data_IF_257558874283
#
_entry.id   IF_257558874283
#
_cell.length_a   1.000
_cell.length_b   1.000
_cell.length_c   1.000
_cell.angle_alpha   90.00
_cell.angle_beta   90.00
_cell.angle_gamma   90.00
#
_symmetry.space_group_name_H-M   'P 1'
#
loop_
_entity.id
_entity.type
_entity.pdbx_description
1 polymer ?
#
# COMPACT_ATOMS: atom_id res chain seq x y z
N UNK A 1 14.47 62.27 34.39
CA UNK A 1 13.88 61.35 34.43
C UNK A 1 12.99 60.96 33.29
N UNK A 2 13.08 60.09 32.38
CA UNK A 2 12.68 60.16 31.50
C UNK A 2 12.63 58.52 31.06
N UNK A 3 11.93 57.50 31.45
CA UNK A 3 12.25 55.98 30.90
C UNK A 3 11.12 56.02 29.64
N UNK A 4 11.98 55.36 28.54
CA UNK A 4 11.31 55.33 27.48
C UNK A 4 11.11 53.63 27.39
N UNK A 5 9.65 53.44 27.63
CA UNK A 5 9.55 51.62 27.44
C UNK A 5 9.06 51.78 26.17
N UNK A 6 10.28 51.16 25.34
CA UNK A 6 9.94 50.36 24.14
C UNK A 6 9.26 48.85 24.71
N UNK A 7 7.81 49.31 24.23
CA UNK A 7 6.81 47.62 24.12
C UNK A 7 7.37 47.57 22.62
N UNK A 8 7.88 46.12 22.62
CA UNK A 8 8.39 45.57 21.43
C UNK A 8 7.59 44.38 21.51
N UNK A 9 6.02 44.25 20.51
CA UNK A 9 4.71 43.91 20.47
C UNK A 9 5.16 42.87 19.61
N UNK A 10 5.65 41.30 20.51
CA UNK A 10 5.84 40.09 19.54
C UNK A 10 4.78 39.79 19.43
N UNK A 11 4.14 40.06 17.94
CA UNK A 11 3.21 38.96 17.73
C UNK A 11 3.46 38.32 17.19
N UNK A 12 3.28 36.80 18.36
CA UNK A 12 2.86 35.86 17.89
C UNK A 12 1.65 35.13 16.86
N UNK A 13 2.37 35.34 15.75
CA UNK A 13 1.59 35.21 14.52
C UNK A 13 1.88 33.38 14.80
N UNK A 14 1.22 33.13 15.49
CA UNK A 14 0.94 31.19 15.91
C UNK A 14 0.12 30.99 14.51
N UNK A 15 1.30 30.74 13.22
CA UNK A 15 0.77 29.88 11.83
C UNK A 15 0.61 28.46 12.85
N UNK A 16 -0.67 28.54 12.11
CA UNK A 16 -1.17 26.89 13.20
C UNK A 16 -1.19 26.51 11.53
N UNK A 17 0.35 25.54 11.44
CA UNK A 17 0.59 24.79 10.30
C UNK A 17 -0.44 23.81 10.51
N UNK A 18 -1.59 23.83 9.24
CA UNK A 18 -2.27 22.93 8.97
C UNK A 18 -1.62 21.69 8.39
N UNK A 19 -1.75 20.64 9.40
CA UNK A 19 -1.21 19.80 9.11
C UNK A 19 -1.19 18.96 7.63
N UNK A 20 -0.62 19.68 6.37
CA UNK A 20 -0.94 19.44 5.58
C UNK A 20 -0.11 18.11 4.86
N UNK A 21 -0.97 17.09 4.57
CA UNK A 21 -0.81 15.71 4.38
C UNK A 21 -0.11 15.68 3.16
N UNK A 22 1.63 15.64 3.74
CA UNK A 22 2.50 15.55 2.29
C UNK A 22 2.19 14.65 1.22
N UNK A 23 2.04 13.68 1.15
CA UNK A 23 1.71 12.40 0.56
C UNK A 23 0.54 11.83 1.15
N UNK A 24 -0.56 11.99 0.52
CA UNK A 24 -1.62 11.27 -0.07
C UNK A 24 -1.97 10.36 -0.42
N UNK A 25 -3.17 9.33 0.09
CA UNK A 25 -4.08 8.20 -1.07
C UNK A 25 -5.00 8.17 -0.43
N UNK A 26 -5.51 8.32 -1.95
CA UNK A 26 -6.92 8.19 -2.00
C UNK A 26 -7.55 7.00 -3.02
N UNK A 27 -8.59 6.65 -3.21
CA UNK A 27 -9.22 5.31 -3.84
C UNK A 27 -10.09 5.76 -4.34
N UNK A 28 -10.81 5.46 -5.68
CA UNK A 28 -11.78 4.94 -6.27
C UNK A 28 -11.88 3.49 -6.87
N UNK A 29 -12.87 2.57 -6.35
CA UNK A 29 -13.48 1.23 -6.62
C UNK A 29 -14.80 1.17 -7.67
N UNK A 30 -14.62 0.33 -8.57
CA UNK A 30 -16.25 -0.10 -8.96
C UNK A 30 -16.08 -1.54 -9.36
N UNK A 31 -17.10 -2.04 -9.92
CA UNK A 31 -16.87 -3.93 -10.15
C UNK A 31 -16.18 -4.55 -10.46
N UNK A 32 -14.72 -3.52 -11.10
CA UNK A 32 -14.00 -4.78 -11.83
C UNK A 32 -12.82 -3.87 -11.55
N UNK A 33 -12.65 -2.92 -11.09
CA UNK A 33 -11.18 -2.24 -11.10
C UNK A 33 -11.09 -1.23 -9.66
N UNK A 34 -10.12 -0.99 -9.20
CA UNK A 34 -9.62 -0.39 -8.02
C UNK A 34 -8.49 0.51 -8.62
N UNK A 35 -8.70 1.94 -8.38
CA UNK A 35 -7.54 2.74 -8.53
C UNK A 35 -7.56 3.66 -7.70
N UNK A 36 -6.04 3.22 -6.90
CA UNK A 36 -5.05 4.15 -5.95
C UNK A 36 -4.74 5.21 -6.11
N UNK A 37 -5.23 6.50 -6.09
CA UNK A 37 -4.61 7.98 -6.16
C UNK A 37 -3.65 8.40 -5.32
N UNK A 38 -2.46 8.49 -5.81
CA UNK A 38 -1.16 8.68 -5.21
C UNK A 38 -1.05 10.40 -5.60
N UNK A 39 -1.02 11.45 -4.26
CA UNK A 39 -0.54 12.59 -4.43
C UNK A 39 0.24 13.33 -3.56
N UNK A 40 2.05 13.48 -3.78
CA UNK A 40 3.05 13.83 -3.64
C UNK A 40 2.86 15.38 -3.90
N UNK A 41 2.70 16.43 -2.43
CA UNK A 41 2.92 17.56 -2.22
C UNK A 41 4.32 18.04 -1.50
N UNK A 42 5.28 16.60 -1.58
CA UNK A 42 6.15 17.46 -1.06
C UNK A 42 7.48 17.95 -2.09
N UNK A 43 8.53 18.49 -2.23
CA UNK A 43 9.73 19.04 -2.66
C UNK A 43 10.66 17.97 -3.17
N UNK A 44 10.71 16.24 -2.77
CA UNK A 44 11.18 15.07 -3.15
C UNK A 44 10.46 14.40 -3.73
N UNK A 45 11.41 13.86 -4.48
CA UNK A 45 10.78 12.41 -5.45
C UNK A 45 10.28 11.35 -4.61
N UNK A 46 9.51 10.70 -4.87
CA UNK A 46 8.89 9.45 -3.45
C UNK A 46 9.12 8.28 -4.21
N UNK A 47 10.15 7.54 -3.62
CA UNK A 47 9.85 6.03 -3.53
C UNK A 47 9.67 5.21 -2.94
N UNK A 48 8.12 4.44 -3.08
CA UNK A 48 7.45 4.01 -2.53
C UNK A 48 7.49 2.21 -2.74
N UNK A 49 6.69 1.07 -1.94
CA UNK A 49 6.44 0.05 -2.14
C UNK A 49 4.58 -0.19 -2.21
N UNK A 50 4.19 -0.69 -3.45
CA UNK A 50 2.72 -1.47 -3.73
C UNK A 50 2.76 -2.82 -3.63
N UNK A 51 1.76 -3.30 -2.61
CA UNK A 51 1.81 -4.80 -2.93
C UNK A 51 1.41 -5.29 -4.46
N UNK A 52 1.82 -6.51 -5.00
CA UNK A 52 1.12 -6.61 -6.17
C UNK A 52 -0.11 -6.97 -6.17
N UNK A 53 -1.17 -8.15 -4.97
CA UNK A 53 -2.16 -8.25 -4.28
C UNK A 53 -2.62 -6.93 -3.56
N UNK A 54 -3.99 -6.62 -3.50
CA UNK A 54 -4.33 -6.30 -2.36
C UNK A 54 -5.53 -7.70 -2.15
N UNK A 55 -5.52 -7.74 -1.00
CA UNK A 55 -6.75 -8.57 -0.45
C UNK A 55 -7.52 -7.92 0.62
N UNK A 56 -8.68 -8.80 0.30
CA UNK A 56 -10.20 -7.85 1.12
C UNK A 56 -10.71 -9.48 2.13
N UNK A 57 -10.57 -8.99 3.29
CA UNK A 57 -11.43 -9.66 4.59
C UNK A 57 -13.05 -9.08 4.76
N UNK A 58 -13.89 -10.27 4.40
CA UNK A 58 -15.06 -9.70 4.97
C UNK A 58 -15.37 -9.39 6.55
N UNK A 59 -15.57 -8.64 6.64
CA UNK A 59 -16.09 -7.59 7.84
C UNK A 59 -16.90 -8.92 9.04
N UNK A 60 -18.04 -9.56 8.15
CA UNK A 60 -19.11 -10.51 8.74
C UNK A 60 -18.01 -12.06 9.43
N UNK A 61 -16.54 -12.21 9.18
CA UNK A 61 -15.98 -13.32 9.14
C UNK A 61 -15.11 -12.83 10.14
N UNK A 62 -14.58 -12.60 11.34
CA UNK A 62 -13.92 -11.98 12.09
C UNK A 62 -12.48 -12.80 12.11
N UNK A 63 -12.66 -14.05 11.36
CA UNK A 63 -11.56 -15.28 11.90
C UNK A 63 -10.85 -15.32 9.97
N UNK A 64 -11.09 -14.62 9.22
CA UNK A 64 -10.58 -14.40 7.99
C UNK A 64 -9.75 -12.87 7.87
N UNK A 65 -8.23 -13.18 8.51
CA UNK A 65 -7.22 -12.58 8.17
C UNK A 65 -6.94 -12.33 6.59
N UNK A 66 -6.61 -13.15 6.11
CA UNK A 66 -6.74 -12.80 4.71
C UNK A 66 -7.03 -14.39 3.79
N UNK A 67 -8.27 -13.92 3.09
CA UNK A 67 -8.19 -15.12 2.05
C UNK A 67 -7.08 -15.24 1.16
N UNK A 68 -5.87 -15.35 1.30
CA UNK A 68 -4.62 -15.77 0.96
C UNK A 68 -3.90 -16.95 1.99
N UNK A 69 -3.30 -17.76 1.12
CA UNK A 69 -2.09 -18.68 2.46
C UNK A 69 -3.15 -19.71 2.81
N UNK A 70 -4.09 -20.14 3.48
CA UNK A 70 -4.34 -21.52 4.05
C UNK A 70 -5.79 -21.86 3.62
N UNK A 71 -6.91 -21.08 3.53
CA UNK A 71 -8.39 -21.90 3.29
C UNK A 71 -9.29 -20.66 2.13
N UNK A 72 -8.21 -20.73 1.45
CA UNK A 72 -9.41 -19.64 0.13
C UNK A 72 -10.54 -20.71 0.13
N UNK A 73 -10.55 -21.81 0.02
CA UNK A 73 -12.05 -22.81 -0.04
C UNK A 73 -12.74 -22.70 1.01
N UNK A 74 -12.25 -22.57 2.20
CA UNK A 74 -13.29 -22.54 3.38
C UNK A 74 -14.02 -21.10 3.46
N UNK A 75 -14.28 -20.24 2.35
CA UNK A 75 -14.87 -19.08 2.91
C UNK A 75 -15.87 -18.91 1.70
N UNK A 76 -17.07 -18.50 2.05
CA UNK A 76 -17.68 -18.34 0.83
C UNK A 76 -17.49 -17.20 -0.53
N UNK A 77 -17.04 -15.90 -0.31
CA UNK A 77 -16.71 -15.36 -1.20
C UNK A 77 -15.06 -14.61 -1.00
N UNK A 78 -14.09 -14.87 -2.03
CA UNK A 78 -12.65 -14.19 -1.80
C UNK A 78 -12.72 -13.08 -2.94
N UNK A 79 -12.57 -12.21 -2.14
CA UNK A 79 -12.05 -10.79 -2.74
C UNK A 79 -10.91 -10.52 -3.04
N UNK A 80 -10.31 -10.03 -4.21
CA UNK A 80 -9.20 -9.28 -4.52
C UNK A 80 -8.64 -8.83 -5.47
N UNK A 81 -7.47 -8.09 -5.50
CA UNK A 81 -7.44 -7.31 -6.61
C UNK A 81 -5.63 -7.30 -7.10
N UNK A 82 -5.94 -7.96 -8.40
CA UNK A 82 -4.46 -8.00 -8.56
C UNK A 82 -3.68 -6.69 -9.81
N UNK A 83 -2.29 -5.98 -9.24
CA UNK A 83 -2.19 -5.19 -10.06
C UNK A 83 -2.17 -5.20 -11.25
N UNK A 84 -2.77 -4.13 -12.67
CA UNK A 84 -2.15 -4.14 -13.92
C UNK A 84 -0.70 -3.83 -14.08
N UNK A 85 -0.47 -4.66 -15.30
CA UNK A 85 1.35 -5.05 -15.13
C UNK A 85 1.41 -3.79 -15.78
N UNK A 86 2.98 -3.36 -15.74
CA UNK A 86 4.15 -2.80 -16.35
C UNK A 86 3.34 -0.66 -15.59
N UNK A 87 2.92 -1.28 -14.21
CA UNK A 87 2.83 0.13 -14.10
C UNK A 87 3.95 0.50 -13.13
N UNK A 88 4.64 -0.28 -12.67
CA UNK A 88 5.96 -0.25 -11.89
C UNK A 88 7.35 0.63 -12.30
N UNK A 89 8.11 1.15 -11.35
CA UNK A 89 9.45 1.68 -12.03
C UNK A 89 10.57 0.48 -12.37
N UNK A 90 10.14 0.56 -13.29
CA UNK A 90 11.71 -0.95 -13.96
C UNK A 90 13.44 -0.70 -13.63
N UNK A 91 13.46 0.56 -13.31
CA UNK A 91 14.75 0.95 -12.45
C UNK A 91 14.82 0.54 -11.51
N UNK A 92 14.27 1.06 -10.33
CA UNK A 92 14.23 0.69 -8.75
C UNK A 92 13.71 -0.93 -8.46
N UNK A 93 12.43 -0.96 -9.47
CA UNK A 93 12.18 -2.68 -9.38
C UNK A 93 13.88 -3.87 -9.59
N UNK A 94 14.04 -3.30 -10.76
CA UNK A 94 15.73 -4.74 -10.64
C UNK A 94 16.21 -4.03 -9.04
N UNK A 95 16.32 -3.19 -8.71
CA UNK A 95 17.20 -2.80 -7.12
C UNK A 95 16.53 -3.87 -6.25
N UNK A 96 15.22 -3.75 -5.96
CA UNK A 96 14.48 -5.06 -4.75
C UNK A 96 14.65 -6.16 -5.52
N UNK A 97 14.86 -6.57 -6.58
CA UNK A 97 14.91 -7.76 -7.36
C UNK A 97 16.23 -8.21 -6.83
N UNK A 98 16.99 -7.14 -6.87
CA UNK A 98 18.97 -7.83 -6.51
C UNK A 98 19.16 -8.39 -5.86
N UNK A 99 18.38 -7.27 -4.45
CA UNK A 99 18.15 -7.96 -2.72
C UNK A 99 17.41 -8.71 -2.47
N UNK A 100 16.03 -9.41 -3.55
CA UNK A 100 15.32 -10.31 -2.78
C UNK A 100 16.50 -11.28 -3.01
N UNK A 101 16.97 -11.39 -4.70
CA UNK A 101 17.51 -13.00 -4.80
C UNK A 101 18.58 -13.00 -3.95
N UNK A 102 19.76 -12.07 -3.58
CA UNK A 102 20.74 -12.31 -2.70
C UNK A 102 20.61 -12.78 -1.30
N UNK A 103 18.84 -12.32 -0.56
CA UNK A 103 18.33 -12.63 0.37
C UNK A 103 18.29 -14.63 0.37
N UNK A 104 17.39 -14.75 -0.53
CA UNK A 104 17.17 -15.70 -0.89
C UNK A 104 18.10 -16.95 -1.00
N UNK A 105 19.26 -16.26 -1.49
CA UNK A 105 20.64 -16.96 -1.57
C UNK A 105 21.70 -17.42 -0.55
N UNK A 106 21.06 -16.17 0.30
CA UNK A 106 21.98 -16.42 2.07
C UNK A 106 21.02 -16.93 2.79
N UNK A 107 19.75 -17.34 2.56
CA UNK A 107 18.73 -18.23 3.12
C UNK A 107 18.58 -19.25 2.95
N UNK A 108 19.67 -19.94 1.67
CA UNK A 108 19.10 -21.76 1.16
C UNK A 108 17.63 -21.79 0.34
N UNK A 109 17.12 -20.31 0.39
CA UNK A 109 15.47 -20.54 -0.11
C UNK A 109 15.63 -21.16 -1.41
N UNK A 110 14.56 -22.00 -1.72
CA UNK A 110 14.06 -22.18 -3.18
C UNK A 110 14.11 -21.08 -4.01
N UNK A 111 14.66 -21.67 -5.51
CA UNK A 111 14.74 -20.21 -5.96
C UNK A 111 13.46 -20.05 -6.94
N UNK A 112 12.27 -21.29 -6.90
CA UNK A 112 11.02 -21.37 -7.04
C UNK A 112 10.29 -20.43 -6.26
N UNK A 113 11.19 -19.92 -5.03
CA UNK A 113 9.96 -18.90 -4.50
C UNK A 113 10.13 -17.56 -4.97
N UNK A 114 9.94 -17.80 -6.20
CA UNK A 114 9.03 -16.72 -7.05
C UNK A 114 8.39 -16.51 -7.33
N UNK A 115 7.50 -16.06 -5.79
CA UNK A 115 6.77 -15.16 -5.52
C UNK A 115 7.25 -13.80 -6.24
N UNK A 116 6.88 -13.81 -7.91
CA UNK A 116 7.23 -12.59 -8.79
C UNK A 116 6.51 -11.72 -7.64
N UNK A 117 7.31 -10.84 -7.26
CA UNK A 117 7.65 -9.33 -6.58
C UNK A 117 6.73 -9.03 -5.60
N UNK A 118 6.35 -10.20 -4.69
CA UNK A 118 5.06 -9.54 -3.60
C UNK A 118 5.06 -7.88 -3.68
N UNK A 119 5.37 -7.00 -3.74
CA UNK A 119 5.70 -5.52 -3.75
C UNK A 119 6.26 -5.17 -5.33
N UNK A 120 5.42 -4.26 -6.00
CA UNK A 120 6.23 -3.63 -6.78
C UNK A 120 6.71 -2.35 -6.68
N UNK A 121 7.75 -1.43 -7.04
CA UNK A 121 8.63 -0.50 -6.43
C UNK A 121 7.74 0.84 -7.50
N UNK A 122 7.18 2.04 -6.89
CA UNK A 122 6.57 2.96 -7.25
C UNK A 122 7.44 4.10 -7.51
N UNK A 123 7.76 5.09 -8.56
CA UNK A 123 7.84 6.52 -8.43
C UNK A 123 6.93 7.36 -8.47
N UNK A 124 6.95 8.34 -7.66
CA UNK A 124 6.12 9.50 -7.75
C UNK A 124 6.88 10.81 -7.74
N UNK A 125 6.99 11.62 -9.13
CA UNK A 125 7.70 13.24 -9.28
C UNK A 125 7.51 13.71 -7.63
N UNK A 126 7.70 14.89 -7.44
CA UNK A 126 7.52 15.65 -6.71
C UNK A 126 6.69 16.41 -7.22
N UNK A 127 5.83 17.36 -6.56
CA UNK A 127 4.47 18.10 -6.44
C UNK A 127 3.70 17.29 -8.00
N UNK A 128 3.52 16.25 -7.70
CA UNK A 128 2.94 15.04 -8.60
C UNK A 128 1.58 14.23 -8.40
N UNK A 129 0.93 13.79 -9.49
CA UNK A 129 -0.50 13.16 -8.80
C UNK A 129 0.00 11.56 -9.75
N UNK A 130 0.04 10.23 -9.17
CA UNK A 130 -0.05 9.12 -10.10
C UNK A 130 -1.06 8.04 -9.64
N UNK A 131 -1.85 7.42 -10.69
CA UNK A 131 -2.67 6.60 -10.62
C UNK A 131 -2.32 5.21 -10.82
N UNK A 132 -2.65 4.36 -9.92
CA UNK A 132 -2.34 2.94 -10.10
C UNK A 132 -3.52 2.25 -10.01
N UNK A 133 -3.63 1.50 -11.26
CA UNK A 133 -5.25 0.42 -11.18
C UNK A 133 -4.55 -1.22 -11.10
N UNK A 134 -5.65 -1.68 -10.26
CA UNK A 134 -5.70 -3.15 -10.04
C UNK A 134 -7.20 -3.16 -10.71
N UNK A 135 -6.96 -4.58 -11.30
CA UNK A 135 -8.20 -5.34 -11.54
C UNK A 135 -8.81 -6.12 -10.47
N UNK A 136 -10.49 -5.98 -10.33
CA UNK A 136 -10.73 -6.54 -8.70
C UNK A 136 -11.15 -8.09 -9.42
N UNK A 137 -11.08 -8.60 -8.59
CA UNK A 137 -11.77 -10.16 -8.88
C UNK A 137 -12.22 -10.85 -7.34
N UNK A 138 -13.71 -11.31 -7.63
CA UNK A 138 -14.82 -11.98 -6.68
C UNK A 138 -15.23 -13.17 -7.39
N UNK A 139 -14.37 -14.37 -6.05
CA UNK A 139 -15.02 -15.57 -6.47
C UNK A 139 -15.62 -15.84 -5.43
N UNK A 140 -16.72 -16.50 -6.27
CA UNK A 140 -17.77 -17.50 -5.55
C UNK A 140 -17.16 -19.08 -5.15
N UNK A 141 -16.78 -19.30 -3.79
CA UNK A 141 -16.49 -20.60 -3.93
C UNK A 141 -18.01 -21.75 -2.97
N UNK A 142 -19.07 -20.84 -3.03
CA UNK A 142 -20.20 -21.93 -2.37
C UNK A 142 -21.27 -21.66 -3.52
N UNK A 143 -22.07 -22.41 -3.92
CA UNK A 143 -23.20 -22.46 -5.39
C UNK A 143 -23.95 -21.88 -5.38
N UNK A 144 -24.55 -21.58 -3.72
CA UNK A 144 -26.31 -20.73 -3.87
C UNK A 144 -26.43 -20.15 -2.58
N UNK A 145 -25.55 -18.97 -3.04
CA UNK A 145 -25.94 -17.74 -1.73
C UNK A 145 -26.43 -16.33 -2.64
N UNK A 146 -27.29 -16.02 -2.26
CA UNK A 146 -27.24 -14.37 -2.31
C UNK A 146 -26.54 -13.55 -1.14
N UNK A 147 -25.08 -13.20 -1.44
CA UNK A 147 -24.29 -12.49 -0.85
C UNK A 147 -24.55 -11.02 -0.73
N UNK A 148 -24.37 -10.35 -0.06
CA UNK A 148 -24.33 -9.23 0.09
C UNK A 148 -23.44 -8.44 1.63
N UNK A 149 -21.97 -8.06 1.23
CA UNK A 149 -21.24 -7.82 2.79
C UNK A 149 -20.50 -6.64 2.25
N UNK A 150 -19.37 -6.05 3.26
CA UNK A 150 -18.85 -5.56 3.24
C UNK A 150 -17.15 -5.59 3.43
N UNK A 151 -16.37 -5.90 2.40
CA UNK A 151 -14.85 -5.94 2.48
C UNK A 151 -14.05 -5.47 2.81
N UNK A 152 -13.32 -5.36 3.90
CA UNK A 152 -12.46 -4.30 4.61
C UNK A 152 -11.07 -4.91 3.75
N UNK A 153 -9.95 -3.85 3.18
CA UNK A 153 -8.66 -4.31 2.54
C UNK A 153 -8.43 -4.68 3.82
N UNK A 154 -7.46 -5.71 3.78
CA UNK A 154 -6.51 -6.56 5.11
C UNK A 154 -5.07 -5.47 5.14
N UNK A 155 -4.75 -4.27 5.45
CA UNK A 155 -4.17 -3.41 5.11
C UNK A 155 -2.24 -4.18 5.80
N UNK A 156 -1.72 -4.50 4.89
CA UNK A 156 -0.69 -4.77 4.98
C UNK A 156 -0.04 -3.64 5.68
N UNK A 157 0.28 -3.23 6.19
CA UNK A 157 1.16 -1.91 6.99
C UNK A 157 2.30 -2.39 6.65
N UNK A 158 3.61 -1.50 5.73
CA UNK A 158 4.54 -1.99 5.39
C UNK A 158 5.34 -0.94 6.17
N UNK A 159 4.90 -0.23 7.10
CA UNK A 159 5.22 -0.25 8.32
C UNK A 159 5.48 -0.89 9.79
N UNK A 160 5.05 -2.22 9.76
CA UNK A 160 5.18 -3.13 10.61
C UNK A 160 6.19 -4.24 9.85
N UNK A 161 6.08 -4.51 8.66
CA UNK A 161 6.97 -5.02 7.66
C UNK A 161 8.52 -4.79 8.37
N UNK A 162 8.56 -3.32 8.01
CA UNK A 162 9.76 -2.56 7.67
C UNK A 162 10.33 -2.66 9.63
N UNK A 163 9.62 -2.23 10.84
CA UNK A 163 9.37 -1.62 11.89
C UNK A 163 9.55 -3.07 12.76
N UNK A 164 9.23 -4.38 11.84
CA UNK A 164 9.14 -5.95 12.86
C UNK A 164 9.83 -6.39 13.12
N UNK A 165 10.25 -7.45 13.63
CA UNK A 165 10.97 -8.48 13.26
C UNK A 165 10.78 -9.62 12.70
N UNK A 166 9.98 -9.42 10.88
CA UNK A 166 9.71 -10.57 10.55
C UNK A 166 11.26 -10.60 9.31
N UNK A 167 11.25 -12.40 9.77
CA UNK A 167 12.26 -12.43 8.68
C UNK A 167 12.29 -12.59 7.08
N UNK A 168 11.14 -12.54 6.84
CA UNK A 168 10.64 -12.54 5.53
C UNK A 168 10.48 -11.55 5.14
N UNK A 169 10.43 -10.06 5.85
CA UNK A 169 10.27 -8.68 5.27
C UNK A 169 11.71 -8.03 5.63
N UNK A 170 12.92 -9.09 5.30
CA UNK A 170 14.42 -8.28 6.07
C UNK A 170 14.83 -7.83 4.46
N UNK A 171 14.66 -8.36 3.29
CA UNK A 171 14.66 -7.99 1.93
C UNK A 171 14.17 -6.32 1.71
N UNK A 172 12.95 -5.80 2.06
CA UNK A 172 12.75 -4.62 2.07
C UNK A 172 13.02 -3.60 2.91
N UNK A 173 13.53 -4.46 4.15
CA UNK A 173 14.63 -3.53 5.20
C UNK A 173 15.82 -2.96 4.86
N UNK A 174 16.45 -4.04 4.04
CA UNK A 174 17.41 -3.81 3.30
C UNK A 174 17.04 -2.25 2.32
N UNK A 175 16.23 -2.98 1.19
CA UNK A 175 15.96 -1.64 0.42
C UNK A 175 15.57 -0.35 0.96
N UNK A 176 14.62 -0.53 2.07
CA UNK A 176 14.38 1.32 2.55
C UNK A 176 15.60 2.09 2.91
N UNK A 177 16.89 0.91 3.21
CA UNK A 177 17.76 1.70 3.44
C UNK A 177 18.96 2.42 2.64
N UNK A 178 18.71 1.96 0.98
CA UNK A 178 19.38 2.60 -0.13
C UNK A 178 19.37 3.50 -0.31
N UNK A 179 20.52 4.18 -0.61
CA UNK A 179 20.55 5.84 -1.43
C UNK A 179 20.18 5.93 -2.72
N UNK A 180 18.84 6.34 -2.35
CA UNK A 180 18.36 6.54 -3.91
C UNK A 180 18.45 7.52 -4.67
N UNK A 181 19.31 8.57 -3.94
CA UNK A 181 20.21 10.05 -4.52
C UNK A 181 18.57 10.84 -4.14
N UNK A 182 18.57 12.12 -5.28
CA UNK A 182 17.73 12.87 -5.20
C UNK A 182 15.96 12.43 -4.46
N UNK A 183 15.71 10.89 -5.11
CA UNK A 183 14.76 10.58 -4.14
C UNK A 183 14.67 9.60 -2.95
N UNK A 184 13.73 10.29 -2.26
CA UNK A 184 13.35 9.43 -0.77
C UNK A 184 12.33 8.03 -0.71
N UNK A 185 12.80 7.46 -0.16
CA UNK A 185 11.92 5.80 0.14
C UNK A 185 10.62 6.46 1.06
N UNK A 186 9.86 6.06 1.35
CA UNK A 186 8.89 6.34 2.21
C UNK A 186 7.48 5.23 2.34
N UNK A 187 7.14 4.83 3.67
CA UNK A 187 5.95 3.91 3.38
C UNK A 187 5.41 5.03 2.95
N UNK A 188 3.49 3.81 2.35
CA UNK A 188 2.62 3.84 1.86
C UNK A 188 2.09 4.62 2.23
N UNK A 189 1.10 5.59 2.39
CA UNK A 189 0.10 6.06 3.61
C UNK A 189 -1.20 5.23 3.54
N UNK A 190 -1.58 5.44 4.48
CA UNK A 190 -2.77 4.43 5.24
C UNK A 190 -3.65 4.86 5.11
N UNK A 191 -4.87 3.99 4.22
CA UNK A 191 -6.41 4.73 3.56
C UNK A 191 -7.03 4.34 4.95
N UNK A 192 -6.92 5.44 5.76
CA UNK A 192 -7.79 5.72 6.77
C UNK A 192 -9.55 5.22 7.25
N UNK A 193 -9.68 5.63 6.24
CA UNK A 193 -11.17 4.66 5.67
C UNK A 193 -10.84 3.77 5.03
N UNK A 194 -10.62 2.70 5.40
CA UNK A 194 -10.29 1.01 5.07
C UNK A 194 -11.04 0.85 3.88
N UNK A 195 -10.49 0.57 2.39
CA UNK A 195 -11.25 0.15 1.08
C UNK A 195 -12.54 -0.82 1.25
N UNK A 196 -13.76 -0.16 1.41
CA UNK A 196 -14.78 -1.16 1.85
C UNK A 196 -15.12 -0.85 0.06
N UNK A 197 -16.41 -2.56 0.26
CA UNK A 197 -16.46 -2.90 -1.20
C UNK A 197 -17.77 -3.55 -0.95
N UNK A 198 -18.81 -2.89 -1.28
CA UNK A 198 -20.27 -3.52 -1.21
C UNK A 198 -20.37 -4.42 -2.51
N UNK A 199 -20.38 -5.42 -2.49
CA UNK A 199 -20.24 -6.67 -3.45
C UNK A 199 -21.77 -7.75 -3.93
N UNK A 200 -22.41 -7.93 -4.77
CA UNK A 200 -23.49 -9.27 -4.79
C UNK A 200 -23.27 -9.88 -5.52
N UNK A 201 -24.03 -11.14 -5.17
CA UNK A 201 -23.60 -12.38 -6.70
C UNK A 201 -23.56 -11.73 -8.21
N UNK A 202 -24.16 -11.10 -8.40
CA UNK A 202 -23.92 -10.29 -9.60
C UNK A 202 -22.64 -9.57 -10.03
N UNK A 203 -21.44 -9.61 -8.71
CA UNK A 203 -20.08 -8.91 -9.27
C UNK A 203 -19.19 -10.22 -9.21
N UNK A 204 -19.62 -11.85 -9.46
CA UNK A 204 -18.93 -12.72 -9.09
C UNK A 204 -18.43 -12.39 -10.49
N UNK A 205 -16.68 -12.82 -10.83
CA UNK A 205 -15.86 -12.64 -11.83
C UNK A 205 -15.74 -14.39 -11.69
N UNK A 206 -16.01 -14.88 -12.82
CA UNK A 206 -15.56 -16.58 -13.27
C UNK A 206 -14.00 -16.71 -13.27
#
# INVERSE_FOLDING_TARGET
MKKLLLMIFFVFISCKENNKIDFLLKYKSDKKYISLYFNNNTNNDLIFLIPNTLIFGDKNYKSSPSTFGTKEEGFPITVYAEIIKNQQNSFYQRKLDSIFNQYVIENELSIDSKHESQNNVILIKRKSSLKIKYKLFVKNNFENGLYISHFKQNYYPYNKALKGNFTDSEYLRRFSKLNFGKSKFVAQPVIEDSLILKLSSKDITN
#
